data_IF_480913421138
#
_entry.id   IF_480913421138
#
_cell.length_a   1.000
_cell.length_b   1.000
_cell.length_c   1.000
_cell.angle_alpha   90.00
_cell.angle_beta   90.00
_cell.angle_gamma   90.00
#
_symmetry.space_group_name_H-M   'P 1'
#
loop_
_entity.id
_entity.type
_entity.pdbx_description
1 polymer ?
#
# COMPACT_ATOMS: atom_id res chain seq x y z
N UNK A 1 -10.95 -5.03 -7.07
CA UNK A 1 -11.41 -4.62 -8.27
C UNK A 1 -10.24 -4.52 -8.88
N UNK A 2 -10.01 -5.53 -10.57
CA UNK A 2 -9.19 -5.28 -11.02
C UNK A 2 -9.30 -4.29 -12.53
N UNK A 3 -8.62 -3.73 -12.91
CA UNK A 3 -7.79 -2.65 -14.10
C UNK A 3 -7.66 -3.50 -15.42
N UNK A 4 -7.78 -3.87 -16.03
CA UNK A 4 -7.26 -4.40 -17.50
C UNK A 4 -7.09 -3.26 -18.46
N UNK A 5 -5.77 -3.17 -18.66
CA UNK A 5 -5.80 -1.78 -19.93
C UNK A 5 -5.37 -2.88 -21.31
N UNK A 6 -5.76 -2.05 -22.37
CA UNK A 6 -5.73 -3.00 -23.52
C UNK A 6 -4.82 -2.07 -24.55
N UNK A 7 -3.73 -2.57 -25.09
CA UNK A 7 -2.72 -1.43 -26.02
C UNK A 7 -2.77 -1.56 -27.06
N UNK A 8 -3.70 -1.46 -28.43
CA UNK A 8 -3.49 -2.24 -29.89
C UNK A 8 -2.46 -1.69 -30.31
N UNK A 9 -1.48 -2.39 -30.94
CA UNK A 9 -0.66 -1.80 -31.76
C UNK A 9 -0.78 -1.89 -33.33
N UNK A 10 0.15 -1.05 -34.02
CA UNK A 10 -0.78 -0.25 -35.36
C UNK A 10 -0.47 -1.59 -36.61
N UNK A 11 -0.14 -2.74 -36.68
CA UNK A 11 -0.17 -3.80 -37.29
C UNK A 11 -1.58 -4.68 -36.51
N UNK A 12 -2.70 -4.21 -35.56
CA UNK A 12 -4.05 -4.52 -35.33
C UNK A 12 -4.52 -5.21 -36.37
N UNK A 13 -5.21 -6.11 -36.74
CA UNK A 13 -4.90 -7.26 -35.77
C UNK A 13 -4.28 -8.46 -36.16
N UNK A 14 -3.48 -8.09 -37.38
CA UNK A 14 -2.59 -9.16 -37.43
C UNK A 14 -1.39 -9.40 -36.34
N UNK A 15 -1.06 -8.18 -35.70
CA UNK A 15 -0.21 -8.45 -34.58
C UNK A 15 -1.22 -8.48 -33.23
N UNK A 16 -0.54 -9.18 -32.17
CA UNK A 16 -1.62 -9.28 -30.58
C UNK A 16 -1.79 -8.21 -30.35
N UNK A 17 -2.86 -7.67 -29.41
CA UNK A 17 -2.65 -6.77 -28.53
C UNK A 17 -1.81 -7.04 -27.36
N UNK A 18 -1.18 -5.90 -26.76
CA UNK A 18 -0.92 -6.37 -25.26
C UNK A 18 -1.70 -5.55 -24.09
N UNK A 19 -1.05 -6.55 -23.29
CA UNK A 19 -2.15 -6.13 -21.64
C UNK A 19 -1.16 -5.70 -20.40
N UNK A 20 -2.06 -4.48 -19.57
CA UNK A 20 -1.12 -4.27 -18.60
C UNK A 20 -2.58 -4.49 -17.41
N UNK A 21 -1.95 -4.90 -16.31
CA UNK A 21 -2.71 -4.79 -14.96
C UNK A 21 -1.81 -5.21 -13.53
N UNK A 22 -2.70 -5.00 -12.61
CA UNK A 22 -2.08 -5.18 -10.99
C UNK A 22 -2.04 -6.32 -10.78
N UNK A 23 -1.59 -7.35 -11.51
CA UNK A 23 -1.50 -8.86 -11.09
C UNK A 23 -0.69 -9.52 -10.87
N UNK A 24 0.12 -10.13 -10.11
CA UNK A 24 1.16 -11.00 -9.88
C UNK A 24 2.11 -11.33 -11.40
N UNK A 25 1.51 -11.84 -12.19
CA UNK A 25 2.07 -12.48 -13.58
C UNK A 25 0.88 -12.13 -14.51
N UNK A 26 1.16 -11.75 -16.07
CA UNK A 26 0.03 -11.87 -16.94
C UNK A 26 0.01 -13.12 -17.49
N UNK A 27 -0.95 -13.49 -17.93
CA UNK A 27 -1.51 -14.56 -18.57
C UNK A 27 -0.51 -13.95 -20.35
N UNK A 28 -0.66 -15.56 -20.18
CA UNK A 28 0.05 -15.53 -21.85
C UNK A 28 -1.41 -15.56 -22.78
N UNK A 29 -1.29 -14.58 -23.60
CA UNK A 29 -2.41 -14.73 -24.38
C UNK A 29 -2.54 -15.23 -25.60
N UNK A 30 -3.62 -15.75 -25.99
CA UNK A 30 -3.82 -16.60 -27.23
C UNK A 30 -3.93 -15.71 -28.08
N UNK A 31 -3.63 -15.21 -29.23
CA UNK A 31 -4.41 -14.78 -30.27
C UNK A 31 -4.36 -15.01 -31.92
N UNK A 32 -5.04 -14.33 -32.57
CA UNK A 32 -5.07 -14.69 -33.85
C UNK A 32 -5.90 -13.85 -35.18
N UNK A 33 -5.94 -13.46 -35.90
CA UNK A 33 -6.22 -12.56 -36.92
C UNK A 33 -8.16 -12.56 -36.80
N UNK A 34 -8.11 -13.73 -36.26
CA UNK A 34 -9.86 -13.69 -36.13
C UNK A 34 -10.28 -13.80 -35.10
N UNK A 35 -9.42 -13.47 -33.38
CA UNK A 35 -9.65 -13.37 -32.17
C UNK A 35 -10.20 -11.63 -32.42
N UNK A 36 -10.65 -11.26 -31.25
CA UNK A 36 -11.37 -10.10 -30.83
C UNK A 36 -11.26 -9.55 -28.97
N UNK A 37 -11.10 -8.82 -29.08
CA UNK A 37 -10.87 -8.26 -27.67
C UNK A 37 -11.77 -8.46 -27.06
N UNK A 38 -12.50 -9.40 -26.68
CA UNK A 38 -13.56 -9.85 -25.85
C UNK A 38 -13.27 -11.20 -25.58
N UNK A 39 -12.00 -11.50 -26.74
CA UNK A 39 -11.44 -12.89 -26.15
C UNK A 39 -10.35 -12.89 -25.59
N UNK A 40 -9.20 -11.81 -25.26
CA UNK A 40 -8.44 -11.31 -24.55
C UNK A 40 -9.24 -11.09 -23.05
N UNK A 41 -10.15 -10.29 -22.91
CA UNK A 41 -10.94 -10.16 -21.70
C UNK A 41 -11.82 -11.53 -20.90
N UNK A 42 -12.01 -12.36 -21.85
CA UNK A 42 -12.42 -13.66 -21.34
C UNK A 42 -11.07 -14.58 -21.09
N UNK A 43 -9.88 -14.71 -21.25
CA UNK A 43 -8.75 -15.35 -20.85
C UNK A 43 -7.95 -14.33 -20.07
N UNK A 44 -8.45 -12.97 -19.34
CA UNK A 44 -7.95 -12.59 -18.53
C UNK A 44 -8.74 -12.74 -17.18
N UNK A 45 -10.60 -13.47 -17.53
CA UNK A 45 -11.19 -13.67 -16.70
C UNK A 45 -10.93 -14.46 -16.04
N UNK A 46 -10.26 -15.57 -17.20
CA UNK A 46 -9.71 -17.33 -16.61
C UNK A 46 -8.72 -16.67 -15.61
N UNK A 47 -8.16 -15.89 -16.60
CA UNK A 47 -6.87 -15.61 -15.50
C UNK A 47 -6.71 -15.56 -14.07
N UNK A 48 -7.48 -14.05 -14.05
CA UNK A 48 -8.13 -14.01 -12.57
C UNK A 48 -8.21 -15.23 -11.58
N UNK A 49 -9.31 -16.14 -12.25
CA UNK A 49 -9.68 -17.29 -11.53
C UNK A 49 -8.52 -18.61 -11.07
N UNK A 50 -7.55 -18.63 -11.31
CA UNK A 50 -6.63 -18.75 -11.22
C UNK A 50 -5.14 -18.40 -10.38
N UNK A 51 -5.41 -17.15 -10.15
CA UNK A 51 -4.80 -16.09 -9.32
C UNK A 51 -5.61 -16.31 -7.77
N UNK A 52 -7.35 -16.31 -7.81
CA UNK A 52 -7.67 -15.99 -6.38
C UNK A 52 -7.15 -16.85 -5.45
N UNK A 53 -6.46 -18.46 -5.87
CA UNK A 53 -5.77 -18.82 -4.49
C UNK A 53 -4.44 -18.09 -4.10
N UNK A 54 -3.64 -17.01 -4.75
CA UNK A 54 -2.95 -16.15 -4.34
C UNK A 54 -3.20 -15.41 -3.68
N UNK A 55 -4.22 -14.83 -4.01
CA UNK A 55 -4.83 -13.83 -3.32
C UNK A 55 -5.73 -13.71 -2.07
N UNK A 56 -6.01 -15.04 -2.07
CA UNK A 56 -6.42 -15.97 -0.48
C UNK A 56 -5.55 -16.50 0.26
N UNK A 57 -4.49 -16.70 -0.29
CA UNK A 57 -3.18 -16.65 0.73
C UNK A 57 -2.78 -15.25 1.29
N UNK A 58 -2.62 -14.33 0.14
CA UNK A 58 -2.15 -13.09 0.90
C UNK A 58 -2.96 -12.57 1.76
N UNK A 59 -4.44 -12.48 1.56
CA UNK A 59 -5.34 -11.89 2.15
C UNK A 59 -5.31 -12.54 3.58
N UNK A 60 -5.07 -13.93 3.80
CA UNK A 60 -4.64 -14.39 4.97
C UNK A 60 -3.19 -14.26 5.87
N UNK A 61 -2.53 -13.75 5.02
CA UNK A 61 -1.16 -13.20 5.96
C UNK A 61 -1.79 -12.19 6.00
N UNK A 62 -1.98 -11.10 5.43
CA UNK A 62 -2.53 -9.99 5.79
C UNK A 62 -3.28 -9.90 6.80
N UNK A 63 -4.10 -10.44 7.31
CA UNK A 63 -5.64 -10.92 8.52
C UNK A 63 -4.67 -11.17 9.48
N UNK A 64 -3.92 -11.97 9.55
CA UNK A 64 -2.89 -12.86 10.92
C UNK A 64 -2.07 -12.71 11.41
N UNK A 65 -0.92 -12.06 10.31
CA UNK A 65 0.49 -11.34 10.65
C UNK A 65 0.80 -10.24 10.56
N UNK A 66 1.40 -9.65 11.60
CA UNK A 66 2.43 -8.63 11.80
C UNK A 66 2.80 -8.22 10.84
N UNK A 67 1.98 -7.46 9.64
CA UNK A 67 2.91 -6.83 8.33
C UNK A 67 3.26 -5.68 9.31
N UNK A 68 4.66 -5.56 8.54
CA UNK A 68 5.03 -3.80 8.77
C UNK A 68 5.59 -2.95 7.12
N UNK A 69 5.17 -3.75 6.08
CA UNK A 69 5.49 -3.73 5.03
C UNK A 69 4.87 -4.79 3.55
N UNK A 70 4.62 -4.44 3.10
CA UNK A 70 3.71 -3.14 2.54
C UNK A 70 2.38 -2.44 3.72
N UNK A 71 2.64 -1.18 3.94
CA UNK A 71 1.18 -0.74 5.06
C UNK A 71 -0.12 -1.10 3.59
N UNK A 72 -0.32 -0.68 2.18
CA UNK A 72 -1.29 -0.84 1.48
C UNK A 72 -0.77 -1.46 0.11
N UNK A 73 -0.71 -2.62 0.28
CA UNK A 73 -0.47 -3.80 -0.96
C UNK A 73 -1.29 -3.84 -1.96
N UNK A 74 -0.50 -3.68 -2.96
CA UNK A 74 -1.50 -4.13 -4.03
C UNK A 74 -1.35 -5.05 -5.10
N UNK A 75 -2.43 -5.98 -5.93
CA UNK A 75 -2.32 -7.25 -6.16
C UNK A 75 -1.74 -7.81 -7.08
N UNK A 76 -0.54 -7.01 -7.33
CA UNK A 76 0.16 -7.81 -7.84
C UNK A 76 1.84 -8.20 -6.69
N UNK A 77 1.29 -7.40 -5.73
CA UNK A 77 2.19 -7.54 -4.59
C UNK A 77 2.61 -9.04 -4.32
N UNK A 78 3.48 -9.68 -4.61
CA UNK A 78 3.91 -10.96 -3.65
C UNK A 78 4.63 -10.97 -2.43
N UNK A 79 5.65 -9.88 -1.86
CA UNK A 79 6.19 -9.94 -0.89
C UNK A 79 5.53 -9.26 0.41
N UNK A 80 5.44 -9.76 1.50
CA UNK A 80 5.20 -8.95 3.02
C UNK A 80 6.67 -9.50 3.95
N UNK A 81 7.17 -8.26 4.71
CA UNK A 81 7.55 -8.04 5.81
C UNK A 81 7.14 -7.73 7.12
N UNK A 82 7.46 -9.16 7.96
CA UNK A 82 6.41 -9.63 9.01
C UNK A 82 7.62 -9.18 10.34
N UNK A 83 6.80 -8.62 11.26
CA UNK A 83 7.68 -8.44 12.54
C UNK A 83 7.95 -9.47 13.11
N UNK A 84 8.63 -9.81 13.92
CA UNK A 84 9.43 -11.02 14.57
C UNK A 84 9.10 -10.26 16.39
N UNK A 85 9.28 -9.77 16.57
CA UNK A 85 9.80 -9.19 17.48
C UNK A 85 11.11 -8.10 17.85
N UNK A 86 11.54 -7.28 18.87
CA UNK A 86 13.07 -7.22 19.20
C UNK A 86 13.53 -6.63 17.68
N UNK A 87 12.70 -5.73 16.90
CA UNK A 87 13.55 -4.78 15.80
C UNK A 87 13.89 -6.26 14.92
N UNK A 88 13.23 -7.28 14.98
CA UNK A 88 13.93 -8.51 13.75
C UNK A 88 12.33 -8.99 12.93
N UNK A 89 12.68 -8.90 11.84
CA UNK A 89 11.90 -8.89 10.46
C UNK A 89 11.85 -10.10 9.79
N UNK A 90 11.10 -10.87 8.72
CA UNK A 90 11.16 -11.56 7.94
C UNK A 90 10.36 -11.01 6.64
N UNK A 91 11.84 -10.98 5.70
CA UNK A 91 10.78 -10.79 4.04
C UNK A 91 10.48 -11.96 3.73
N UNK A 92 9.30 -12.10 3.62
CA UNK A 92 8.73 -13.55 2.78
C UNK A 92 8.20 -13.00 1.09
N UNK A 93 8.79 -13.86 0.33
CA UNK A 93 8.56 -13.59 -1.08
C UNK A 93 7.59 -14.84 -1.66
N UNK A 94 6.32 -14.51 -1.84
CA UNK A 94 5.44 -16.01 -1.94
C UNK A 94 5.35 -16.51 -3.49
N UNK A 95 5.38 -17.43 -4.22
CA UNK A 95 5.21 -18.00 -5.30
C UNK A 95 4.07 -17.67 -5.64
N UNK A 96 3.19 -16.99 -6.36
CA UNK A 96 2.36 -16.51 -6.98
C UNK A 96 1.52 -17.74 -7.88
N UNK A 97 1.97 -19.17 -8.24
CA UNK A 97 1.53 -19.60 -8.59
C UNK A 97 1.94 -21.03 -7.94
N UNK A 98 1.91 -20.69 -6.66
CA UNK A 98 2.19 -21.93 -5.58
C UNK A 98 1.92 -21.10 -4.28
N UNK A 99 0.79 -20.80 -4.30
CA UNK A 99 0.57 -19.82 -2.88
C UNK A 99 0.83 -20.25 -1.25
N UNK A 100 0.46 -21.20 -1.83
CA UNK A 100 0.79 -22.33 -0.40
C UNK A 100 2.12 -23.16 -0.43
N UNK A 101 3.13 -23.40 -0.94
CA UNK A 101 4.34 -23.77 -1.20
C UNK A 101 5.26 -22.97 -0.34
N UNK A 102 6.50 -23.55 0.20
CA UNK A 102 7.39 -23.08 1.10
C UNK A 102 8.02 -21.65 0.32
N UNK A 103 7.75 -20.26 0.92
CA UNK A 103 8.07 -19.16 0.37
C UNK A 103 9.54 -18.85 0.55
N UNK A 104 10.26 -18.15 -0.38
CA UNK A 104 11.87 -17.37 -0.36
C UNK A 104 11.86 -16.70 0.90
N UNK A 105 12.86 -16.40 1.70
CA UNK A 105 12.84 -15.50 2.69
C UNK A 105 14.05 -15.07 3.13
N UNK A 106 14.12 -13.74 3.79
CA UNK A 106 15.12 -13.25 4.10
C UNK A 106 14.92 -12.99 5.38
N UNK A 107 15.53 -12.94 6.45
CA UNK A 107 15.97 -12.34 7.94
C UNK A 107 16.81 -11.44 7.85
N UNK A 108 16.10 -10.07 8.47
CA UNK A 108 16.51 -8.96 9.12
C UNK A 108 16.81 -8.46 10.45
N UNK A 109 17.30 -7.55 10.46
CA UNK A 109 17.33 -7.80 12.11
C UNK A 109 19.18 -7.59 12.72
N UNK A 110 19.59 -7.44 14.05
CA UNK A 110 21.04 -7.88 14.77
C UNK A 110 20.84 -8.25 15.90
N UNK A 111 19.71 -9.01 16.42
CA UNK A 111 19.39 -9.26 17.76
C UNK A 111 20.07 -11.02 16.86
N UNK A 112 20.25 -11.46 17.94
CA UNK A 112 20.90 -13.21 18.46
C UNK A 112 19.77 -14.10 18.46
N UNK A 113 18.72 -13.70 18.45
CA UNK A 113 17.07 -14.22 18.42
C UNK A 113 17.20 -14.63 16.87
N UNK A 114 17.58 -13.34 16.04
CA UNK A 114 17.41 -14.06 14.59
C UNK A 114 18.40 -15.01 14.27
N UNK A 115 19.38 -15.43 14.61
CA UNK A 115 20.68 -16.53 14.63
C UNK A 115 19.63 -18.14 14.88
N UNK A 116 19.01 -17.63 15.79
CA UNK A 116 18.22 -19.31 16.01
C UNK A 116 17.22 -19.53 15.12
N UNK A 117 16.50 -18.28 15.02
CA UNK A 117 15.69 -18.57 13.74
C UNK A 117 15.89 -19.16 12.51
N UNK A 118 16.80 -18.17 12.32
CA UNK A 118 17.78 -19.06 10.57
C UNK A 118 18.21 -20.46 10.75
N UNK A 119 18.43 -20.99 11.96
CA UNK A 119 19.20 -22.14 12.30
C UNK A 119 17.91 -23.01 12.35
N UNK A 120 16.91 -22.77 13.07
CA UNK A 120 15.49 -23.21 12.98
C UNK A 120 14.49 -23.39 11.47
N UNK A 121 14.43 -22.53 11.09
CA UNK A 121 14.33 -22.37 9.61
C UNK A 121 15.03 -23.45 8.35
N UNK A 122 16.17 -23.30 8.77
CA UNK A 122 17.19 -24.21 7.54
C UNK A 122 17.23 -25.90 7.98
N UNK A 123 16.70 -26.04 9.47
CA UNK A 123 16.34 -27.28 10.45
C UNK A 123 14.68 -27.96 9.78
N UNK A 124 14.03 -26.77 9.94
CA UNK A 124 12.46 -27.30 9.52
C UNK A 124 11.85 -27.16 8.64
N UNK A 125 12.34 -26.23 7.68
CA UNK A 125 11.54 -25.89 5.98
C UNK A 125 11.01 -27.26 5.44
N UNK A 126 11.83 -28.30 5.40
CA UNK A 126 10.84 -29.54 4.58
C UNK A 126 10.15 -29.70 5.44
N UNK A 127 9.50 -29.49 6.52
CA UNK A 127 7.91 -30.16 7.36
C UNK A 127 7.15 -29.15 7.25
N UNK A 128 7.33 -27.84 5.96
CA UNK A 128 6.43 -27.38 5.50
C UNK A 128 5.70 -28.00 4.69
N UNK A 129 4.00 -27.97 5.13
CA UNK A 129 3.03 -28.81 4.49
C UNK A 129 2.17 -28.07 3.55
N UNK A 130 1.60 -27.98 2.39
CA UNK A 130 0.77 -26.80 1.43
C UNK A 130 -0.59 -27.26 1.92
N UNK A 131 -0.91 -28.14 2.70
CA UNK A 131 -2.41 -28.12 2.84
C UNK A 131 -2.58 -27.95 4.70
N UNK A 132 -1.73 -26.80 5.20
CA UNK A 132 -1.67 -26.19 6.41
C UNK A 132 -2.06 -24.95 5.96
N UNK A 133 -2.48 -23.94 7.00
CA UNK A 133 -2.65 -22.24 6.55
C UNK A 133 -0.96 -22.14 7.04
N UNK A 134 -1.16 -21.23 6.64
CA UNK A 134 0.58 -20.34 6.31
C UNK A 134 1.07 -19.96 7.29
N UNK A 135 0.35 -19.01 8.09
CA UNK A 135 0.73 -18.74 9.83
C UNK A 135 1.05 -20.08 10.39
N UNK A 136 0.53 -21.00 10.19
CA UNK A 136 0.89 -22.27 11.05
C UNK A 136 2.13 -22.81 10.57
N UNK A 137 2.49 -23.50 9.52
CA UNK A 137 3.37 -23.64 8.84
C UNK A 137 4.73 -22.38 9.19
N UNK A 138 4.66 -21.59 9.06
CA UNK A 138 5.43 -20.29 9.29
C UNK A 138 5.96 -20.68 10.67
N UNK A 139 5.25 -20.88 11.90
CA UNK A 139 5.36 -20.83 13.44
C UNK A 139 6.37 -22.15 13.64
N UNK A 140 5.61 -23.06 12.84
CA UNK A 140 6.20 -24.36 12.93
C UNK A 140 7.50 -24.26 12.37
N UNK A 141 7.59 -23.85 11.88
CA UNK A 141 9.17 -23.77 10.86
C UNK A 141 10.51 -23.07 11.70
N UNK A 142 9.62 -22.04 11.94
CA UNK A 142 10.44 -21.19 12.86
C UNK A 142 11.11 -21.54 14.25
N UNK A 143 9.88 -22.53 14.74
CA UNK A 143 9.86 -22.71 16.16
C UNK A 143 9.34 -21.72 16.73
N UNK A 144 8.56 -20.91 16.75
CA UNK A 144 8.38 -19.61 17.07
C UNK A 144 6.75 -18.81 16.95
N UNK A 145 6.52 -18.58 17.91
CA UNK A 145 5.05 -18.30 18.43
C UNK A 145 4.94 -16.60 17.80
N UNK A 146 4.29 -16.16 16.87
CA UNK A 146 4.30 -14.89 15.66
C UNK A 146 3.90 -13.94 16.55
N UNK A 147 4.13 -12.76 16.61
CA UNK A 147 3.51 -11.77 16.78
C UNK A 147 2.05 -11.71 16.48
N UNK A 148 1.01 -11.25 16.84
CA UNK A 148 -0.22 -10.62 16.16
C UNK A 148 -0.16 -9.26 16.22
N UNK A 149 -1.15 -9.32 14.83
CA UNK A 149 -1.01 -7.84 14.33
C UNK A 149 -1.27 -6.93 15.90
N UNK A 150 -0.80 -5.96 16.09
CA UNK A 150 -1.11 -4.56 16.81
C UNK A 150 -2.92 -4.62 16.83
N UNK A 151 -3.32 -4.46 17.72
CA UNK A 151 -4.53 -4.36 18.28
C UNK A 151 -4.95 -2.82 17.53
N UNK A 152 -6.52 -2.30 17.06
CA UNK A 152 -6.76 -1.12 16.68
C UNK A 152 -6.61 -0.04 17.27
N UNK A 153 -6.27 -0.19 19.18
CA UNK A 153 -5.91 0.82 19.78
C UNK A 153 -4.59 1.07 19.88
N UNK A 154 -3.72 0.48 19.02
CA UNK A 154 -2.15 0.69 18.96
C UNK A 154 -1.89 1.19 17.63
N UNK A 155 -2.60 0.79 16.82
CA UNK A 155 -2.27 1.64 15.73
C UNK A 155 -2.91 2.82 15.39
N UNK A 156 -4.12 3.75 16.40
CA UNK A 156 -4.73 4.54 16.72
C UNK A 156 -4.25 5.89 17.14
N UNK A 157 -3.08 5.81 17.72
CA UNK A 157 -2.03 6.38 18.67
C UNK A 157 -1.06 7.21 17.12
N UNK A 158 -1.01 6.51 16.35
CA UNK A 158 -0.21 6.82 14.72
C UNK A 158 -1.17 8.00 14.03
N UNK A 159 -2.46 7.15 14.12
CA UNK A 159 -3.45 7.67 12.46
C UNK A 159 -4.24 8.60 13.51
N UNK A 160 -4.18 9.28 14.86
CA UNK A 160 -4.78 10.16 15.45
C UNK A 160 -3.48 11.55 15.32
N UNK A 161 -2.47 11.17 14.82
CA UNK A 161 -1.36 12.37 15.34
C UNK A 161 -1.78 13.14 14.14
N UNK A 162 -1.90 14.44 14.30
CA UNK A 162 -2.29 15.65 13.40
C UNK A 162 -1.04 16.00 11.98
N UNK A 163 -1.33 16.38 10.88
CA UNK A 163 -0.29 16.15 9.94
C UNK A 163 0.64 18.16 10.26
N UNK A 164 1.84 17.80 10.48
CA UNK A 164 2.52 19.40 9.87
C UNK A 164 1.86 20.64 9.43
N UNK A 165 1.37 21.42 9.79
CA UNK A 165 0.38 22.74 8.86
C UNK A 165 2.03 23.09 8.01
N UNK A 166 3.30 22.47 8.09
CA UNK A 166 4.32 23.59 7.08
C UNK A 166 4.90 22.27 6.16
N UNK A 167 5.24 21.12 6.80
CA UNK A 167 5.61 20.04 6.11
C UNK A 167 4.60 19.01 5.04
N UNK A 168 3.09 18.83 5.79
CA UNK A 168 2.57 18.13 5.83
C UNK A 168 2.68 16.48 6.10
N UNK A 169 3.71 16.97 6.72
CA UNK A 169 3.97 14.94 7.17
C UNK A 169 3.88 14.87 8.76
N UNK A 170 3.58 13.71 8.98
CA UNK A 170 3.16 13.57 10.37
C UNK A 170 4.63 13.52 11.63
N UNK A 171 5.73 12.54 10.92
CA UNK A 171 6.86 12.74 11.20
C UNK A 171 8.12 12.98 10.60
N UNK A 172 8.64 13.92 11.19
CA UNK A 172 10.51 14.11 10.39
C UNK A 172 11.30 13.08 9.86
N UNK A 173 11.71 13.15 9.01
CA UNK A 173 12.62 12.22 8.36
C UNK A 173 13.82 12.02 9.26
N UNK A 174 14.40 10.48 9.78
CA UNK A 174 15.01 9.93 10.39
C UNK A 174 16.48 10.46 10.22
N UNK A 175 16.98 11.50 10.63
CA UNK A 175 18.09 12.15 10.40
C UNK A 175 19.23 12.45 11.12
N UNK A 176 20.65 12.07 11.12
CA UNK A 176 21.34 12.22 12.40
C UNK A 176 21.98 13.94 12.49
N UNK A 177 21.08 14.11 11.52
CA UNK A 177 21.92 16.33 11.76
C UNK A 177 20.64 16.86 12.51
N UNK A 178 19.42 16.17 12.46
CA UNK A 178 18.42 16.68 13.06
C UNK A 178 18.62 16.71 15.05
N UNK A 179 19.60 15.47 15.51
CA UNK A 179 19.87 15.03 16.37
C UNK A 179 18.51 14.47 17.10
N UNK A 180 18.26 14.89 18.47
CA UNK A 180 16.76 14.63 19.41
C UNK A 180 15.48 14.82 18.53
N UNK A 181 15.23 15.80 17.18
CA UNK A 181 14.21 16.05 16.76
C UNK A 181 14.11 14.91 15.88
N UNK A 182 15.02 14.26 15.09
CA UNK A 182 14.85 12.91 14.21
C UNK A 182 13.88 12.25 14.62
N UNK A 183 12.91 12.23 13.30
CA UNK A 183 11.66 10.74 13.51
C UNK A 183 10.64 11.54 14.63
N UNK A 184 10.48 13.04 15.09
CA UNK A 184 9.69 13.19 15.76
C UNK A 184 8.33 13.44 15.26
N UNK A 185 7.28 13.60 16.13
CA UNK A 185 5.68 13.93 15.59
C UNK A 185 5.62 15.10 16.32
N UNK A 186 4.49 15.79 15.50
CA UNK A 186 4.04 17.34 15.41
C UNK A 186 4.13 17.49 17.18
N UNK A 187 4.59 18.24 17.81
CA UNK A 187 5.00 18.93 18.94
C UNK A 187 4.55 20.02 19.85
N UNK A 188 3.91 20.92 18.41
CA UNK A 188 3.35 22.47 18.82
C UNK A 188 2.26 22.55 18.18
N UNK A 189 0.77 23.27 19.04
CA UNK A 189 -0.43 23.01 18.54
C UNK A 189 -0.44 24.99 18.40
N UNK A 190 -0.79 25.36 17.25
CA UNK A 190 -1.54 26.68 17.60
C UNK A 190 -2.44 27.23 18.22
N UNK A 191 -1.80 27.89 19.09
CA UNK A 191 -2.82 28.54 20.37
C UNK A 191 -4.18 29.63 19.59
N UNK A 192 -4.47 29.65 18.99
CA UNK A 192 -5.59 30.08 18.04
C UNK A 192 -6.41 29.34 18.50
N UNK A 193 -7.85 29.39 19.04
CA UNK A 193 -8.76 28.23 19.07
C UNK A 193 -9.40 28.14 17.87
N UNK A 194 -9.53 28.93 16.91
CA UNK A 194 -9.67 29.02 15.07
C UNK A 194 -8.95 28.03 14.80
N UNK A 195 -8.17 28.00 14.62
CA UNK A 195 -6.62 27.72 13.84
C UNK A 195 -6.58 25.90 13.87
N UNK A 196 -6.91 25.17 14.91
CA UNK A 196 -6.45 23.79 15.29
C UNK A 196 -5.07 23.10 14.47
N UNK A 197 -4.20 23.80 14.18
CA UNK A 197 -3.32 23.58 13.47
C UNK A 197 -2.02 23.00 13.88
N UNK A 198 -1.28 21.91 13.71
CA UNK A 198 -0.02 21.47 14.91
C UNK A 198 1.08 21.34 14.02
N UNK A 199 2.57 21.65 14.51
CA UNK A 199 3.24 21.33 13.87
C UNK A 199 4.34 20.36 14.40
N UNK A 200 5.55 20.76 13.78
CA UNK A 200 7.13 20.50 14.33
C UNK A 200 7.31 21.40 14.61
N UNK A 201 8.45 21.43 15.81
CA UNK A 201 9.03 22.66 16.74
C UNK A 201 10.11 22.94 15.78
N UNK A 202 10.57 22.31 15.22
CA UNK A 202 11.45 22.72 13.86
C UNK A 202 11.39 22.77 12.49
N UNK A 203 10.06 22.77 12.04
CA UNK A 203 9.67 23.66 11.01
C UNK A 203 9.37 24.92 11.52
N UNK A 204 8.24 24.94 12.51
CA UNK A 204 8.14 26.17 12.66
C UNK A 204 8.76 27.31 13.22
N UNK A 205 10.23 26.89 13.47
CA UNK A 205 11.26 27.52 14.01
C UNK A 205 11.73 28.02 13.13
N UNK A 206 12.33 26.92 11.76
CA UNK A 206 13.10 27.46 10.44
C UNK A 206 12.28 28.53 9.57
N UNK A 207 10.89 27.86 9.71
CA UNK A 207 9.50 29.13 8.91
C UNK A 207 9.77 30.13 9.57
N UNK A 208 9.62 31.03 10.83
CA UNK A 208 9.75 31.82 11.49
C UNK A 208 11.22 32.54 11.64
N UNK A 209 12.05 31.99 11.30
CA UNK A 209 13.59 33.03 10.90
C UNK A 209 13.70 32.92 9.60
N UNK A 210 12.65 32.77 8.90
CA UNK A 210 12.66 33.27 7.08
C UNK A 210 11.42 34.18 7.04
N UNK A 211 10.95 34.57 7.83
CA UNK A 211 10.40 35.61 7.54
C UNK A 211 11.10 36.84 8.23
N UNK A 212 11.35 38.17 7.45
CA UNK A 212 12.27 38.53 7.69
C UNK A 212 11.99 40.23 8.92
N UNK A 213 10.34 39.60 9.40
CA UNK A 213 10.01 40.66 10.74
C UNK A 213 9.92 40.02 12.31
N UNK A 214 10.57 38.73 11.61
CA UNK A 214 10.81 38.43 13.80
C UNK A 214 11.64 39.25 14.32
N UNK A 215 11.16 40.60 14.89
CA UNK A 215 11.96 41.50 15.88
C UNK A 215 12.05 40.42 16.92
N UNK A 216 13.06 39.74 18.06
CA UNK A 216 13.36 39.36 19.13
C UNK A 216 13.07 40.32 20.32
N UNK A 217 11.81 40.02 20.60
CA UNK A 217 10.87 41.19 20.74
C UNK A 217 9.79 40.92 21.91
N UNK A 218 9.80 40.67 22.87
CA UNK A 218 8.76 40.74 24.26
C UNK A 218 7.56 41.62 23.48
N UNK A 219 6.43 40.36 23.96
CA UNK A 219 4.91 40.33 23.79
C UNK A 219 4.27 41.73 24.33
N UNK A 220 3.33 42.36 22.90
CA UNK A 220 2.60 43.05 23.17
C UNK A 220 1.58 42.91 22.28
N UNK A 221 -0.10 42.71 22.71
CA UNK A 221 -0.85 42.45 21.31
C UNK A 221 -1.03 43.83 20.59
N UNK A 222 -1.51 43.36 19.37
CA UNK A 222 -2.39 44.33 19.09
C UNK A 222 -2.99 43.46 17.92
N UNK A 223 -4.72 43.67 17.54
CA UNK A 223 -5.85 42.98 17.94
C UNK A 223 -6.22 43.15 15.69
N UNK A 224 -6.85 42.22 15.17
CA UNK A 224 -7.10 42.68 14.36
C UNK A 224 -6.90 41.62 13.08
N UNK A 225 -7.68 41.23 11.80
CA UNK A 225 -8.91 41.10 11.61
C UNK A 225 -8.91 39.68 10.65
N UNK A 226 -10.13 39.40 10.67
CA UNK A 226 -10.27 38.18 9.37
C UNK A 226 -11.02 38.21 8.04
N UNK A 227 -10.69 37.90 7.26
CA UNK A 227 -11.16 37.86 5.89
C UNK A 227 -11.18 35.94 5.19
N UNK A 228 -12.58 35.62 4.56
CA UNK A 228 -12.64 34.71 4.11
C UNK A 228 -13.13 34.66 2.85
N UNK A 229 -12.86 33.84 1.94
CA UNK A 229 -13.64 33.82 0.13
C UNK A 229 -13.78 32.15 -0.14
N UNK A 230 -14.84 31.68 -0.32
CA UNK A 230 -15.74 30.14 0.26
C UNK A 230 -14.72 29.73 -1.22
N UNK A 231 -15.52 28.06 -1.17
CA UNK A 231 -14.51 27.01 -2.10
C UNK A 231 -15.89 26.95 -3.40
N UNK A 232 -15.64 26.41 -4.44
CA UNK A 232 -16.66 25.71 -5.35
C UNK A 232 -15.78 24.36 -6.05
N UNK A 233 -16.79 23.55 -6.09
CA UNK A 233 -16.79 22.35 -7.20
C UNK A 233 -15.78 21.99 -7.83
N UNK A 234 -16.37 20.19 -7.92
CA UNK A 234 -15.58 19.25 -8.07
C UNK A 234 -16.84 18.42 -9.67
N UNK A 235 -16.45 18.80 -10.59
CA UNK A 235 -17.05 18.24 -11.41
C UNK A 235 -16.09 17.02 -11.81
N UNK A 236 -16.79 15.74 -12.14
CA UNK A 236 -16.36 14.01 -12.86
C UNK A 236 -16.28 14.36 -14.56
N UNK A 237 -15.51 14.08 -15.06
CA UNK A 237 -15.66 14.35 -16.39
C UNK A 237 -14.91 12.94 -16.81
N UNK A 238 -15.95 12.22 -17.91
CA UNK A 238 -15.32 11.07 -18.39
C UNK A 238 -13.63 12.03 -19.65
N UNK A 239 -12.51 11.12 -19.29
CA UNK A 239 -11.18 11.10 -20.40
C UNK A 239 -10.60 10.02 -20.84
N UNK A 240 -11.08 10.28 -22.35
CA UNK A 240 -9.95 9.72 -23.24
C UNK A 240 -8.80 10.23 -23.45
N UNK A 241 -7.65 9.98 -22.89
CA UNK A 241 -6.53 10.36 -23.03
C UNK A 241 -5.66 9.68 -24.39
N UNK A 242 -5.47 11.05 -25.09
CA UNK A 242 -4.66 10.41 -26.30
C UNK A 242 -3.17 10.87 -25.82
N UNK A 243 -2.33 9.35 -25.90
CA UNK A 243 -1.05 10.05 -25.72
C UNK A 243 0.18 9.39 -26.98
N UNK A 244 0.33 10.63 -27.78
CA UNK A 244 0.80 9.94 -29.08
C UNK A 244 0.24 9.45 -30.39
N UNK A 245 1.01 8.40 -30.92
CA UNK A 245 0.42 8.06 -32.33
C UNK A 245 -0.44 6.58 -32.04
N UNK A 246 -0.10 5.94 -30.56
CA UNK A 246 -1.12 4.87 -29.92
C UNK A 246 -2.21 5.01 -29.31
N UNK A 247 -3.55 4.02 -29.72
CA UNK A 247 -4.77 4.51 -28.87
C UNK A 247 -4.50 3.65 -28.03
N UNK A 248 -4.52 3.86 -26.41
CA UNK A 248 -4.62 3.48 -25.55
C UNK A 248 -6.11 3.17 -25.18
N UNK A 249 -6.80 2.07 -24.54
CA UNK A 249 -8.38 1.95 -24.00
C UNK A 249 -8.28 1.09 -22.80
N UNK A 250 -8.81 1.89 -21.60
CA UNK A 250 -8.69 1.70 -20.53
C UNK A 250 -10.28 1.45 -19.93
N UNK A 251 -10.37 -0.28 -19.49
CA UNK A 251 -11.52 -0.89 -19.68
C UNK A 251 -11.81 -1.12 -17.99
N UNK A 252 -12.59 -0.93 -17.89
CA UNK A 252 -12.87 -1.34 -15.93
C UNK A 252 -13.81 -2.45 -16.18
N UNK A 253 -13.06 -3.53 -15.27
CA UNK A 253 -14.19 -4.76 -15.15
C UNK A 253 -14.84 -5.12 -13.77
N UNK A 254 -16.31 -4.32 -13.75
CA UNK A 254 -16.88 -4.44 -12.01
C UNK A 254 -17.31 -6.03 -12.34
N UNK A 255 -16.42 -6.39 -11.19
CA UNK A 255 -17.49 -7.59 -9.90
C UNK A 255 -18.44 -7.77 -9.01
N UNK A 256 -19.61 -8.16 -9.83
CA UNK A 256 -21.13 -8.17 -9.21
C UNK A 256 -20.71 -8.85 -8.00
N UNK A 257 -21.12 -8.78 -6.77
CA UNK A 257 -21.29 -9.66 -4.96
C UNK A 257 -22.53 -9.58 -5.62
N UNK A 258 -22.97 -10.69 -5.32
CA UNK A 258 -24.73 -11.36 -5.24
C UNK A 258 -25.30 -11.16 -4.17
N UNK A 259 -25.79 -9.82 -3.77
CA UNK A 259 -26.53 -9.18 -2.89
C UNK A 259 -27.63 -8.16 -2.93
N UNK A 260 -28.72 -8.51 -3.19
CA UNK A 260 -30.03 -7.50 -2.99
C UNK A 260 -30.26 -6.45 -3.43
N UNK A 261 -31.70 -7.25 -4.12
CA UNK A 261 -32.52 -6.26 -4.72
C UNK A 261 -32.69 -5.76 -6.21
N UNK A 262 -33.73 -5.70 -6.92
CA UNK A 262 -34.01 -5.35 -8.17
C UNK A 262 -34.42 -3.36 -7.96
N UNK A 263 -33.86 -2.59 -9.30
CA UNK A 263 -35.06 -1.84 -9.64
C UNK A 263 -34.44 -1.49 -11.13
N UNK A 264 -35.94 -1.37 -12.08
CA UNK A 264 -36.20 -1.28 -13.12
C UNK A 264 -35.85 -0.02 -13.58
N UNK A 265 -34.77 0.33 -15.26
CA UNK A 265 -35.24 1.75 -15.77
C UNK A 265 -34.80 2.13 -16.63
N UNK A 266 -34.67 2.02 -17.84
CA UNK A 266 -35.63 1.99 -18.95
C UNK A 266 -36.20 3.25 -19.47
N UNK A 267 -35.59 3.19 -21.03
CA UNK A 267 -34.94 4.21 -21.82
C UNK A 267 -33.93 4.42 -22.41
#
# INVERSE_FOLDING_TARGET
>A
MHLLEITLPMGYPESPPSISADVPYLPKIHWSKNSRLKDVICQFQAHLKILQEFWNTMDEIDKVLWIVDPTKPSYAMSHRRIALGDDCYILLQVDARKPNSLPECRFLGTDGKLDQLIINWRKNRKKWDTKKKFHENLAAVLDFALPSPPSVGDKAKDDEQADCGICYAKHLPVDDELGAHSGCATDYMCENPSCSRAFHSVCLRDWLRSITTTRQGKWEMCEGGVEKSDTDALEASFQAKKIGRSRIYTLVLWRKWLGGRSAFLGG
#
